data_IF_304348966003
#
_entry.id   IF_304348966003
#
_cell.length_a   1.000
_cell.length_b   1.000
_cell.length_c   1.000
_cell.angle_alpha   90.00
_cell.angle_beta   90.00
_cell.angle_gamma   90.00
#
_symmetry.space_group_name_H-M   'P 1'
#
loop_
_entity.id
_entity.type
_entity.pdbx_description
1 polymer ?
#
# COMPACT_ATOMS: atom_id res chain seq x y z
N UNK A 1 19.12 0.13 11.31
CA UNK A 1 18.93 -0.99 10.83
C UNK A 1 17.33 -0.39 11.74
N UNK A 2 16.29 -0.25 10.41
CA UNK A 2 15.06 0.24 11.20
C UNK A 2 13.47 -0.26 10.71
N UNK A 3 12.91 -0.67 11.33
CA UNK A 3 11.92 -1.65 11.47
C UNK A 3 10.27 -0.59 10.80
N UNK A 4 9.46 -0.86 9.84
CA UNK A 4 8.69 -0.38 9.37
C UNK A 4 7.12 -1.07 9.70
N UNK A 5 5.96 -0.73 10.06
CA UNK A 5 5.14 -1.46 9.82
C UNK A 5 3.88 -0.63 9.76
N UNK A 6 3.08 -0.92 8.47
CA UNK A 6 1.61 -0.14 8.59
C UNK A 6 0.74 -1.02 7.61
N UNK A 7 -0.66 -0.81 7.46
CA UNK A 7 -1.91 -1.28 7.40
C UNK A 7 -2.74 -0.38 7.07
N UNK A 8 -3.90 -0.80 5.93
CA UNK A 8 -4.76 -0.12 5.66
C UNK A 8 -5.58 -0.97 5.25
N UNK A 9 -7.31 -0.80 5.47
CA UNK A 9 -8.46 -0.90 5.46
C UNK A 9 -9.12 -0.53 4.94
N UNK A 10 -9.91 -0.52 3.43
CA UNK A 10 -10.33 0.02 2.63
C UNK A 10 -11.91 -0.64 2.08
N UNK A 11 -13.50 -0.35 2.37
CA UNK A 11 -14.56 -0.69 1.68
C UNK A 11 -14.26 -0.69 0.21
N UNK A 12 -15.25 -2.01 -0.21
CA UNK A 12 -14.92 -1.98 -1.80
C UNK A 12 -15.89 -0.95 -2.32
N UNK A 13 -15.99 -0.38 -3.54
CA UNK A 13 -16.86 0.04 -4.31
C UNK A 13 -16.74 -0.09 -5.83
N UNK A 14 -17.89 -0.37 -6.23
CA UNK A 14 -18.17 -0.85 -7.67
C UNK A 14 -18.17 0.28 -8.88
N UNK A 15 -18.13 1.32 -8.06
CA UNK A 15 -17.81 2.77 -8.70
C UNK A 15 -16.84 3.27 -9.14
N UNK A 16 -15.37 2.80 -8.50
CA UNK A 16 -14.13 2.54 -8.89
C UNK A 16 -13.28 1.31 -9.23
N UNK A 17 -12.25 1.50 -9.98
CA UNK A 17 -11.34 0.23 -10.32
C UNK A 17 -10.34 0.01 -9.75
N UNK A 18 -9.86 -1.14 -9.39
CA UNK A 18 -8.68 -1.47 -8.49
C UNK A 18 -7.45 -1.06 -8.60
N UNK A 19 -6.68 0.12 -7.99
CA UNK A 19 -5.75 0.18 -7.83
C UNK A 19 -4.92 -0.70 -7.02
N UNK A 20 -3.56 -1.18 -7.14
CA UNK A 20 -2.95 -2.08 -6.16
C UNK A 20 -1.26 -2.09 -6.22
N UNK A 21 -0.88 -1.46 -5.56
CA UNK A 21 0.62 -1.17 -5.99
C UNK A 21 0.82 -0.38 -6.90
N UNK A 22 0.27 0.96 -7.13
CA UNK A 22 0.27 1.42 -8.22
C UNK A 22 -0.22 0.72 -9.61
N UNK A 23 -0.71 -0.34 -9.40
CA UNK A 23 -0.99 -0.94 -10.75
C UNK A 23 -2.36 -1.34 -10.72
N UNK A 24 -3.19 -0.53 -12.30
CA UNK A 24 -4.26 -0.42 -12.25
C UNK A 24 -5.29 -2.01 -13.16
N UNK A 25 -6.15 -2.39 -12.06
CA UNK A 25 -6.75 -3.47 -12.41
C UNK A 25 -8.32 -3.39 -13.21
N UNK A 26 -8.51 -3.79 -14.04
CA UNK A 26 -10.12 -4.07 -14.52
C UNK A 26 -11.15 -4.82 -13.18
N UNK A 27 -11.23 -4.48 -12.13
CA UNK A 27 -11.90 -5.13 -11.04
C UNK A 27 -12.33 -3.92 -10.08
N UNK A 28 -13.50 -4.27 -9.17
CA UNK A 28 -13.89 -3.64 -8.26
C UNK A 28 -12.63 -2.68 -7.31
N UNK A 29 -12.63 -1.52 -7.08
CA UNK A 29 -11.55 -0.89 -6.51
C UNK A 29 -12.35 -0.32 -5.08
N UNK A 30 -12.09 0.31 -4.53
CA UNK A 30 -12.25 0.81 -2.82
C UNK A 30 -12.78 2.26 -2.72
N UNK A 31 -13.33 2.34 -2.06
CA UNK A 31 -13.59 3.73 -1.85
C UNK A 31 -12.65 4.13 -0.85
N UNK A 32 -12.61 6.06 -0.92
CA UNK A 32 -11.64 6.34 -0.24
C UNK A 32 -11.45 7.69 -0.83
N UNK A 33 -11.10 8.98 -0.10
CA UNK A 33 -10.86 10.53 -0.51
C UNK A 33 -9.67 10.34 -1.81
N UNK A 34 -8.46 9.55 -2.26
CA UNK A 34 -7.64 9.29 -2.85
C UNK A 34 -8.21 8.28 -4.03
N UNK A 35 -7.56 7.67 -5.03
CA UNK A 35 -7.49 6.35 -5.62
C UNK A 35 -8.02 4.90 -5.06
N UNK A 36 -7.23 5.15 -3.75
CA UNK A 36 -7.90 3.65 -2.37
C UNK A 36 -7.11 2.71 -2.74
N UNK A 37 -5.80 2.88 -3.27
CA UNK A 37 -4.67 2.02 -3.15
C UNK A 37 -4.18 1.48 -1.84
N UNK A 38 -5.04 0.40 -0.87
CA UNK A 38 -4.68 0.11 0.22
C UNK A 38 -2.96 -0.44 0.75
N UNK A 39 -2.39 -0.54 -1.01
CA UNK A 39 -1.38 -0.94 -0.38
C UNK A 39 -0.47 -0.05 -0.48
N UNK A 40 -0.49 0.94 -1.55
CA UNK A 40 0.47 1.97 -1.13
C UNK A 40 0.33 3.08 0.26
N UNK A 41 -1.00 3.08 0.48
CA UNK A 41 -1.30 3.52 2.41
C UNK A 41 -0.38 2.83 2.97
N UNK A 42 -0.96 1.84 3.24
CA UNK A 42 0.02 0.75 4.07
C UNK A 42 1.38 0.71 3.74
N UNK A 43 1.94 0.80 2.87
CA UNK A 43 3.94 0.98 2.56
C UNK A 43 3.81 2.25 2.58
N UNK A 44 3.29 3.60 2.82
CA UNK A 44 3.60 5.08 2.86
C UNK A 44 3.84 4.72 4.62
N UNK A 45 2.60 4.27 5.34
CA UNK A 45 2.74 4.24 6.91
C UNK A 45 4.10 3.72 7.50
N UNK A 46 3.95 2.39 6.45
CA UNK A 46 5.61 1.58 7.23
C UNK A 46 6.69 2.46 6.72
N UNK A 47 6.79 3.21 6.22
CA UNK A 47 8.20 3.96 5.83
C UNK A 47 8.27 5.15 6.38
N UNK A 48 6.93 5.89 6.49
CA UNK A 48 6.52 7.38 8.01
C UNK A 48 6.87 6.51 9.17
N UNK A 49 6.60 5.22 9.70
CA UNK A 49 6.63 4.46 11.19
C UNK A 49 8.43 3.86 11.13
N UNK A 50 9.14 3.25 10.20
CA UNK A 50 10.48 3.08 10.43
C UNK A 50 11.10 4.63 10.52
N UNK A 51 10.60 5.61 9.93
CA UNK A 51 11.74 6.77 9.95
C UNK A 51 11.13 7.80 11.12
N UNK A 52 10.59 7.56 12.05
CA UNK A 52 9.89 7.88 13.20
C UNK A 52 8.96 9.72 12.67
N UNK A 53 8.08 9.52 11.76
CA UNK A 53 7.38 10.05 11.23
C UNK A 53 5.99 10.43 12.06
N UNK A 54 5.06 11.09 11.62
CA UNK A 54 3.66 10.75 12.12
C UNK A 54 2.82 9.86 10.52
N UNK A 55 1.55 9.34 11.19
CA UNK A 55 1.52 8.75 9.51
C UNK A 55 0.65 9.14 8.59
N UNK A 56 0.45 8.42 7.58
CA UNK A 56 -0.01 9.37 6.63
C UNK A 56 -1.20 10.47 6.62
N UNK A 57 -2.34 10.20 7.35
CA UNK A 57 -3.44 11.13 7.59
C UNK A 57 -2.71 12.61 8.37
N UNK A 58 -2.10 12.71 8.91
CA UNK A 58 -1.18 13.50 9.10
C UNK A 58 -0.69 14.43 7.65
N UNK A 59 -0.35 13.59 6.97
CA UNK A 59 0.58 14.55 5.67
C UNK A 59 -0.98 14.48 4.27
N UNK A 60 -1.54 13.65 4.30
CA UNK A 60 -2.49 13.62 3.44
C UNK A 60 -4.40 13.77 4.09
N UNK A 61 -4.48 14.57 5.05
CA UNK A 61 -5.98 14.28 5.59
C UNK A 61 -7.05 14.24 4.55
N UNK A 62 -7.95 13.51 4.94
CA UNK A 62 -8.97 13.23 3.79
C UNK A 62 -10.34 14.57 4.00
N UNK A 63 -9.70 15.75 3.79
CA UNK A 63 -10.78 16.99 3.48
C UNK A 63 -10.11 17.51 2.64
N UNK A 64 -10.44 19.25 2.18
CA UNK A 64 -10.45 19.47 0.83
C UNK A 64 -8.93 20.09 0.82
N UNK A 65 -7.55 19.95 2.06
CA UNK A 65 -6.17 20.22 1.99
C UNK A 65 -5.78 19.01 1.06
N UNK A 66 -6.11 18.24 0.74
CA UNK A 66 -5.80 16.84 0.08
C UNK A 66 -6.74 16.67 -0.94
N UNK A 67 -6.43 16.93 -2.70
CA UNK A 67 -7.44 16.61 -3.89
C UNK A 67 -7.93 15.30 -4.27
N UNK A 68 -9.34 15.80 -4.21
CA UNK A 68 -9.78 14.58 -4.54
C UNK A 68 -9.36 13.62 -5.60
N UNK A 69 -9.74 12.17 -5.44
CA UNK A 69 -8.99 11.33 -6.54
C UNK A 69 -7.47 11.52 -6.37
N UNK A 70 -6.83 12.03 -6.13
CA UNK A 70 -5.66 11.62 -5.81
C UNK A 70 -4.86 10.55 -5.91
N UNK A 71 -4.12 10.24 -7.28
CA UNK A 71 -3.36 9.40 -7.68
C UNK A 71 -2.19 8.45 -6.40
N UNK A 72 -2.95 7.30 -5.86
CA UNK A 72 -1.81 7.19 -4.79
C UNK A 72 -0.27 7.19 -4.81
N UNK A 73 0.11 6.79 -6.27
CA UNK A 73 1.35 6.86 -6.55
C UNK A 73 1.81 8.72 -6.20
N UNK A 74 1.30 9.59 -6.39
CA UNK A 74 1.68 10.81 -6.11
C UNK A 74 2.05 11.06 -4.78
N UNK A 75 0.57 10.45 -4.03
CA UNK A 75 0.77 10.47 -2.32
C UNK A 75 2.37 9.82 -1.99
N UNK A 76 2.38 8.36 -2.62
CA UNK A 76 3.18 7.86 -2.25
C UNK A 76 4.97 8.49 -2.30
N UNK A 77 4.82 9.02 -3.73
CA UNK A 77 6.29 9.67 -4.15
C UNK A 77 6.43 11.15 -3.17
N UNK A 78 5.60 11.71 -2.48
CA UNK A 78 5.43 12.91 -1.76
C UNK A 78 6.16 12.15 -0.31
N UNK A 79 5.58 11.08 0.18
CA UNK A 79 5.90 9.94 0.96
C UNK A 79 7.34 9.56 0.43
N UNK A 80 8.33 9.33 0.10
CA UNK A 80 9.42 9.19 -0.15
C UNK A 80 10.33 10.20 0.09
N UNK A 81 9.91 11.55 -0.10
CA UNK A 81 10.38 12.58 0.31
C UNK A 81 10.38 13.32 1.88
N UNK A 82 9.41 12.97 2.63
CA UNK A 82 9.13 13.32 3.62
C UNK A 82 9.75 12.68 4.51
N UNK A 83 10.21 11.68 4.20
CA UNK A 83 11.06 10.43 5.31
C UNK A 83 12.75 10.25 4.28
N UNK A 84 12.47 10.83 3.41
CA UNK A 84 14.15 11.23 2.59
C UNK A 84 14.59 10.08 2.50
N UNK A 85 13.88 9.11 1.35
CA UNK A 85 14.00 7.68 1.33
C UNK A 85 15.22 7.37 1.04
N UNK A 86 16.27 8.53 -0.03
CA UNK A 86 17.36 8.15 -0.61
C UNK A 86 18.92 8.33 0.67
N UNK A 87 18.33 8.73 2.07
CA UNK A 87 19.34 8.18 2.96
C UNK A 87 19.48 6.70 3.30
N UNK A 88 18.53 5.87 2.54
CA UNK A 88 18.22 4.69 3.23
C UNK A 88 18.09 3.41 2.20
N UNK A 89 18.70 2.53 2.77
CA UNK A 89 18.64 1.09 1.86
C UNK A 89 17.61 0.15 2.08
N UNK A 90 16.73 0.07 1.50
CA UNK A 90 15.53 -1.02 1.66
C UNK A 90 15.93 -2.59 2.01
N UNK A 91 16.19 -3.54 3.01
CA UNK A 91 16.81 -4.57 3.10
C UNK A 91 15.91 -5.62 2.43
N UNK A 92 14.60 -5.13 2.96
CA UNK A 92 13.43 -6.18 2.49
C UNK A 92 11.71 -5.17 2.61
N UNK A 93 10.95 -5.47 1.99
CA UNK A 93 9.22 -5.41 2.57
C UNK A 93 8.43 -6.62 2.10
N UNK A 94 7.84 -6.91 3.36
CA UNK A 94 7.06 -7.87 2.97
C UNK A 94 5.42 -7.58 2.94
N UNK A 95 4.90 -7.91 2.28
CA UNK A 95 3.31 -7.51 1.82
C UNK A 95 2.31 -8.16 2.33
N UNK A 96 1.16 -8.25 2.95
CA UNK A 96 0.32 -9.77 2.76
C UNK A 96 -1.22 -8.60 2.85
N UNK A 97 -1.94 -9.38 1.59
CA UNK A 97 -2.87 -8.38 1.14
C UNK A 97 -4.26 -9.50 1.80
N UNK A 98 -5.02 -9.00 2.66
CA UNK A 98 -6.19 -9.88 3.34
C UNK A 98 -7.06 -9.54 2.44
N UNK A 99 -8.14 -10.46 1.76
CA UNK A 99 -9.19 -10.42 0.72
C UNK A 99 -10.20 -11.78 0.13
N UNK A 100 -10.99 -11.45 0.05
CA UNK A 100 -11.61 -12.30 -0.36
C UNK A 100 -12.73 -12.21 -1.65
N UNK A 101 -12.14 -10.85 -2.32
CA UNK A 101 -13.03 -10.11 -3.68
C UNK A 101 -12.46 -10.21 -4.56
N UNK A 102 -10.55 -10.39 -4.54
CA UNK A 102 -9.39 -11.08 -5.78
C UNK A 102 -9.05 -11.63 -5.46
N UNK A 103 -8.20 -11.96 -6.59
CA UNK A 103 -6.76 -13.43 -6.07
C UNK A 103 -5.92 -12.26 -6.35
N UNK A 104 -5.27 -12.43 -5.20
CA UNK A 104 -3.83 -11.63 -5.19
C UNK A 104 -3.00 -12.39 -5.74
N UNK A 105 -2.45 -13.86 -5.74
CA UNK A 105 -1.39 -14.17 -6.21
C UNK A 105 -1.39 -14.14 -7.95
N UNK A 106 -2.63 -13.49 -8.65
CA UNK A 106 -2.08 -13.88 -10.54
C UNK A 106 -1.94 -12.18 -10.47
N UNK A 107 -2.09 -11.21 -9.38
CA UNK A 107 -2.02 -9.53 -9.38
C UNK A 107 -0.14 -9.90 -8.89
N UNK A 108 0.09 -10.56 -8.26
CA UNK A 108 1.84 -10.05 -7.82
C UNK A 108 2.84 -9.60 -8.62
N UNK A 109 3.20 -10.67 -9.38
CA UNK A 109 4.41 -10.21 -10.28
C UNK A 109 4.24 -8.89 -11.04
N UNK A 110 3.08 -8.50 -11.16
CA UNK A 110 2.49 -6.91 -11.98
C UNK A 110 3.00 -6.40 -10.73
N UNK A 111 2.74 -6.48 -9.67
CA UNK A 111 2.57 -5.34 -8.40
C UNK A 111 4.36 -5.91 -7.85
N UNK A 112 4.91 -6.09 -8.15
CA UNK A 112 6.08 -6.09 -7.44
C UNK A 112 7.15 -6.00 -8.14
N UNK A 113 6.41 -5.94 -9.74
CA UNK A 113 7.44 -5.13 -11.09
C UNK A 113 7.23 -4.01 -10.42
N UNK A 114 6.35 -3.10 -10.34
CA UNK A 114 6.02 -1.73 -10.38
C UNK A 114 6.46 -1.21 -8.40
N UNK A 115 6.40 -1.96 -7.89
CA UNK A 115 7.05 -1.78 -6.25
C UNK A 115 8.27 -1.54 -6.72
N UNK A 116 8.94 -2.20 -7.26
CA UNK A 116 10.45 -2.07 -7.77
C UNK A 116 10.63 -1.04 -8.15
N UNK A 117 10.39 -0.81 -9.18
CA UNK A 117 10.37 0.38 -9.83
C UNK A 117 10.42 2.01 -8.81
N UNK A 118 8.85 1.68 -8.38
CA UNK A 118 8.80 2.70 -7.55
C UNK A 118 9.84 3.13 -6.13
N UNK A 119 10.55 1.56 -5.51
CA UNK A 119 11.46 1.71 -4.61
C UNK A 119 12.55 1.64 -5.41
N UNK A 120 12.98 2.22 -6.39
CA UNK A 120 14.16 1.46 -6.94
C UNK A 120 14.75 0.20 -6.72
N UNK A 121 14.45 -1.09 -6.25
CA UNK A 121 14.96 -1.80 -5.32
C UNK A 121 15.09 -3.48 -6.86
N UNK A 122 16.13 -3.80 -6.17
CA UNK A 122 15.37 -5.33 -6.82
C UNK A 122 14.09 -5.94 -6.59
N UNK A 123 13.50 -6.30 -7.65
CA UNK A 123 12.11 -7.28 -7.20
C UNK A 123 12.33 -8.32 -6.01
N UNK A 124 13.37 -8.70 -6.07
CA UNK A 124 13.87 -10.28 -5.28
C UNK A 124 13.57 -9.60 -3.18
N UNK A 125 13.62 -8.21 -3.17
CA UNK A 125 13.77 -7.67 -1.91
C UNK A 125 12.10 -7.69 -1.42
N UNK A 126 11.22 -7.68 -2.47
CA UNK A 126 9.77 -7.25 -2.36
C UNK A 126 8.61 -8.65 -2.37
N UNK A 127 8.16 -9.25 -1.33
CA UNK A 127 7.35 -10.35 -1.23
C UNK A 127 6.02 -9.69 -1.29
N UNK A 128 5.39 -10.96 -1.81
CA UNK A 128 3.90 -10.08 -1.68
C UNK A 128 3.02 -11.99 -1.25
N UNK A 129 2.30 -11.83 -0.42
CA UNK A 129 1.45 -12.54 0.11
C UNK A 129 -0.21 -12.03 0.06
N UNK A 130 -0.93 -13.45 -0.29
CA UNK A 130 -2.61 -13.29 -0.64
C UNK A 130 -2.90 -14.09 0.84
N UNK A 131 -3.63 -13.46 1.71
CA UNK A 131 -4.66 -14.49 2.56
C UNK A 131 -6.23 -13.99 2.39
N UNK A 132 -6.91 -15.41 2.74
CA UNK A 132 -7.95 -14.88 2.71
C UNK A 132 -8.81 -14.89 4.27
N UNK A 133 -9.84 -14.79 4.53
CA UNK A 133 -10.28 -14.71 6.28
C UNK A 133 -11.51 -15.78 6.07
N UNK A 134 -11.44 -16.85 5.24
CA UNK A 134 -11.85 -17.97 5.33
C UNK A 134 -13.57 -17.66 5.58
N UNK A 135 -14.23 -16.34 4.57
CA UNK A 135 -15.64 -16.34 4.72
C UNK A 135 -16.11 -15.50 6.04
N UNK A 136 -14.71 -15.00 6.54
CA UNK A 136 -15.34 -14.46 8.81
C UNK A 136 -15.44 -12.83 8.33
N UNK A 137 -16.07 -12.43 9.09
CA UNK A 137 -16.05 -11.06 9.18
C UNK A 137 -16.40 -10.46 7.82
N UNK A 138 -16.04 -9.01 7.49
CA UNK A 138 -16.31 -7.95 6.90
C UNK A 138 -15.18 -7.95 5.68
N UNK A 139 -14.26 -8.58 6.07
CA UNK A 139 -13.54 -9.53 4.32
C UNK A 139 -13.62 -10.80 4.26
N UNK A 140 -14.54 -11.45 4.64
CA UNK A 140 -15.27 -13.09 4.35
C UNK A 140 -16.39 -12.42 3.49
N UNK A 141 -17.46 -11.40 4.16
CA UNK A 141 -18.39 -11.08 3.68
C UNK A 141 -18.38 -10.10 2.05
N UNK A 142 -17.10 -9.56 1.93
CA UNK A 142 -16.59 -9.41 0.78
C UNK A 142 -16.40 -7.89 0.42
N UNK A 143 -17.07 -7.44 1.43
CA UNK A 143 -17.25 -5.80 2.06
C UNK A 143 -15.86 -4.89 2.37
N UNK A 144 -15.02 -5.22 2.15
CA UNK A 144 -13.31 -4.69 2.47
C UNK A 144 -12.60 -5.46 2.18
N UNK A 145 -11.36 -4.85 2.29
CA UNK A 145 -9.82 -5.40 1.86
C UNK A 145 -9.22 -4.78 3.10
N UNK A 146 -7.83 -5.53 3.19
CA UNK A 146 -6.57 -5.11 4.33
C UNK A 146 -5.76 -5.36 3.42
N UNK A 147 -4.50 -4.36 3.65
CA UNK A 147 -3.08 -4.71 3.34
C UNK A 147 -2.57 -4.56 4.44
N UNK A 148 -1.10 -5.29 4.90
CA UNK A 148 -0.44 -5.16 5.68
C UNK A 148 0.89 -4.94 5.15
N UNK A 149 1.53 -4.24 5.47
CA UNK A 149 3.33 -4.14 5.22
C UNK A 149 4.10 -4.31 6.48
N UNK A 150 5.32 -5.06 6.09
CA UNK A 150 6.60 -4.72 7.09
C UNK A 150 7.65 -4.50 6.21
N UNK A 151 8.61 -3.80 6.71
CA UNK A 151 10.02 -2.97 6.53
C UNK A 151 11.29 -2.78 7.01
N UNK A 152 12.32 -3.21 6.73
CA UNK A 152 13.53 -3.18 6.99
C UNK A 152 13.98 -2.22 6.32
N UNK A 153 14.72 -1.05 6.76
CA UNK A 153 15.41 -0.32 5.86
C UNK A 153 16.94 -0.16 6.68
N UNK A 154 17.89 0.13 6.53
CA UNK A 154 19.21 0.48 6.65
C UNK A 154 19.98 1.87 6.76
N UNK A 155 21.19 2.30 6.91
CA UNK A 155 21.14 3.37 6.25
C UNK A 155 22.12 3.26 5.30
N UNK A 156 22.06 4.26 4.08
CA UNK A 156 22.36 3.83 2.64
C UNK A 156 24.07 4.06 2.79
#
# INVERSE_FOLDING_TARGET
MLIGHGWDLHQHSENKTLNLGGVNFEEEGFEGHSDGDILLHALCDALLGATGKKDLGHYFPSNESTPKDIPSTDIFAEILNVVEYEKFSLTNVDITIITQKFNVQNKAEKIQNNLSKLLKVPVEKINIKGKSSDDYGIIGDQKASLAIVSLLLDDA
#
